data_IF_628653335524
#
_entry.id   IF_628653335524
#
_cell.length_a   1.000
_cell.length_b   1.000
_cell.length_c   1.000
_cell.angle_alpha   90.00
_cell.angle_beta   90.00
_cell.angle_gamma   90.00
#
_symmetry.space_group_name_H-M   'P 1'
#
loop_
_entity.id
_entity.type
_entity.pdbx_description
1 polymer ?
#
# COMPACT_ATOMS: atom_id res chain seq x y z
N UNK A 1 16.14 7.82 -7.28
CA UNK A 1 16.12 6.40 -6.56
C UNK A 1 17.50 5.85 -6.10
N UNK A 2 18.25 6.39 -5.12
CA UNK A 2 19.39 5.43 -5.41
C UNK A 2 19.06 4.28 -4.41
N UNK A 3 19.83 3.24 -4.45
CA UNK A 3 19.42 1.73 -3.34
C UNK A 3 20.24 1.44 -2.45
N UNK A 4 20.19 1.48 -1.92
CA UNK A 4 22.08 1.19 -0.57
C UNK A 4 22.48 -0.84 -0.56
N UNK A 5 23.46 -1.10 -1.07
CA UNK A 5 23.77 -2.53 -0.60
C UNK A 5 23.77 -2.47 0.61
N UNK A 6 24.05 -4.50 0.93
CA UNK A 6 23.86 -4.58 2.24
C UNK A 6 25.43 -4.04 2.97
N UNK A 7 26.41 -3.51 2.18
CA UNK A 7 27.78 -2.90 2.56
C UNK A 7 27.75 -1.57 2.87
N UNK A 8 26.71 -0.83 3.01
CA UNK A 8 26.62 0.69 3.06
C UNK A 8 26.42 1.78 1.71
N UNK A 9 26.34 2.87 1.96
CA UNK A 9 26.20 3.60 1.08
C UNK A 9 27.88 3.85 0.20
N UNK A 10 27.40 4.30 -0.71
CA UNK A 10 28.24 4.29 -1.73
C UNK A 10 28.30 5.70 -2.02
N UNK A 11 29.58 6.24 -2.14
CA UNK A 11 29.49 8.09 -1.89
C UNK A 11 29.59 8.22 -3.25
N UNK A 12 30.09 7.50 -4.54
CA UNK A 12 29.60 8.19 -5.85
C UNK A 12 28.03 8.39 -5.69
N UNK A 13 27.92 7.57 -5.33
CA UNK A 13 25.98 7.33 -5.71
C UNK A 13 25.08 8.66 -4.86
N UNK A 14 25.86 8.72 -3.57
CA UNK A 14 25.39 9.75 -2.97
C UNK A 14 25.52 10.86 -3.60
N UNK A 15 26.77 11.19 -4.12
CA UNK A 15 27.02 12.46 -4.26
C UNK A 15 26.40 13.22 -5.59
N UNK A 16 26.06 11.47 -6.61
CA UNK A 16 25.04 11.92 -7.84
C UNK A 16 24.00 12.40 -7.05
N UNK A 17 22.94 11.53 -6.15
CA UNK A 17 21.36 12.24 -6.05
C UNK A 17 22.08 13.60 -5.31
N UNK A 18 23.23 13.66 -4.40
CA UNK A 18 22.53 14.78 -3.69
C UNK A 18 22.50 16.41 -5.22
N UNK A 19 23.86 16.04 -5.71
CA UNK A 19 23.84 16.68 -7.33
C UNK A 19 22.50 17.15 -8.03
N UNK A 20 21.90 15.84 -7.91
CA UNK A 20 20.59 15.75 -8.79
C UNK A 20 19.10 16.13 -7.46
N UNK A 21 19.34 16.69 -6.91
CA UNK A 21 18.66 16.65 -5.58
C UNK A 21 16.95 15.23 -5.60
N UNK A 22 17.85 13.94 -5.50
CA UNK A 22 17.51 12.86 -5.73
C UNK A 22 16.95 12.47 -4.35
N UNK A 23 15.81 11.65 -4.20
CA UNK A 23 15.98 10.87 -3.07
C UNK A 23 16.36 9.78 -2.52
N UNK A 24 17.30 9.48 -1.71
CA UNK A 24 17.54 8.13 -1.52
C UNK A 24 17.23 7.51 -0.80
N UNK A 25 17.05 5.82 -1.07
CA UNK A 25 16.53 5.09 -0.60
C UNK A 25 17.09 3.41 -0.24
N UNK A 26 17.14 3.03 1.15
CA UNK A 26 17.71 1.67 1.04
C UNK A 26 17.12 0.76 0.99
N UNK A 27 17.51 -0.67 0.72
CA UNK A 27 17.00 -1.33 0.24
C UNK A 27 17.18 -3.39 -0.07
N UNK A 28 17.19 -4.14 0.68
CA UNK A 28 18.36 -5.17 0.69
C UNK A 28 18.35 -5.70 -1.02
N UNK A 29 17.39 -5.29 -1.84
CA UNK A 29 17.60 -6.31 -3.32
C UNK A 29 16.93 -8.02 -2.67
N UNK A 30 16.59 -7.98 -1.77
CA UNK A 30 16.23 -9.73 -1.70
C UNK A 30 15.50 -10.28 -2.37
N UNK A 31 16.16 -11.47 -3.02
CA UNK A 31 15.79 -12.26 -4.13
C UNK A 31 15.28 -13.83 -3.58
N UNK A 32 15.43 -14.47 -2.02
CA UNK A 32 15.14 -15.18 -1.86
C UNK A 32 15.93 -16.45 -1.63
N UNK A 33 17.26 -16.34 -2.48
CA UNK A 33 17.83 -18.08 -2.76
C UNK A 33 18.53 -17.63 -1.65
N UNK A 34 18.94 -18.96 -0.84
CA UNK A 34 19.83 -19.21 0.32
C UNK A 34 21.93 -18.43 -0.25
N UNK A 35 21.94 -17.57 -0.73
CA UNK A 35 23.40 -17.38 -0.93
C UNK A 35 23.66 -16.53 0.43
N UNK A 36 24.91 -16.93 1.05
CA UNK A 36 26.08 -15.91 1.87
C UNK A 36 26.25 -14.85 1.76
N UNK A 37 25.29 -13.61 1.01
CA UNK A 37 25.30 -12.46 0.71
C UNK A 37 24.04 -11.54 0.73
N UNK A 38 22.86 -12.34 1.23
CA UNK A 38 21.38 -11.62 1.42
C UNK A 38 21.47 -11.75 2.64
N UNK A 39 20.74 -10.54 3.16
CA UNK A 39 20.55 -9.63 3.94
C UNK A 39 18.98 -10.66 4.64
N UNK A 40 18.40 -10.40 5.98
CA UNK A 40 17.36 -11.38 6.16
C UNK A 40 15.93 -10.19 5.94
N UNK A 41 15.32 -10.95 5.49
CA UNK A 41 13.92 -9.55 5.76
C UNK A 41 14.02 -8.86 6.91
N UNK A 42 13.78 -7.74 6.53
CA UNK A 42 13.88 -6.59 7.59
C UNK A 42 15.29 -6.02 8.74
N UNK A 43 16.48 -6.42 8.08
CA UNK A 43 17.28 -6.77 8.87
C UNK A 43 18.36 -5.32 8.10
N UNK A 44 17.89 -4.56 7.35
CA UNK A 44 18.65 -2.98 6.68
C UNK A 44 17.83 -2.21 7.69
N UNK A 45 18.89 -1.67 8.07
CA UNK A 45 19.25 -0.05 8.57
C UNK A 45 18.52 1.01 7.85
N UNK A 46 17.70 1.13 8.31
CA UNK A 46 17.21 2.58 7.12
C UNK A 46 17.68 3.48 8.12
N UNK A 47 18.14 4.88 7.57
CA UNK A 47 18.36 6.13 8.15
C UNK A 47 16.58 6.56 8.39
N UNK A 48 15.87 6.51 9.84
CA UNK A 48 14.64 7.26 9.90
C UNK A 48 14.30 8.79 9.20
N UNK A 49 15.32 9.59 8.75
CA UNK A 49 15.17 10.91 7.95
C UNK A 49 14.77 10.50 6.68
N UNK A 50 15.78 9.76 6.35
CA UNK A 50 15.79 9.20 4.72
C UNK A 50 14.58 8.54 4.52
N UNK A 51 14.02 7.58 5.41
CA UNK A 51 12.70 6.91 5.34
C UNK A 51 11.71 8.05 5.24
N UNK A 52 11.34 8.96 6.44
CA UNK A 52 10.61 10.00 6.49
C UNK A 52 10.51 10.86 5.14
N UNK A 53 11.57 11.25 4.50
CA UNK A 53 11.10 12.07 3.26
C UNK A 53 11.13 10.95 1.64
N UNK A 54 11.13 9.63 2.59
CA UNK A 54 10.93 9.25 1.12
C UNK A 54 8.57 9.16 1.00
N UNK A 55 8.32 8.79 2.60
CA UNK A 55 7.24 8.66 2.99
C UNK A 55 6.39 9.93 2.71
N UNK A 56 7.36 11.30 2.86
CA UNK A 56 6.40 12.44 2.58
C UNK A 56 6.28 12.59 0.95
N UNK A 57 7.15 12.03 0.13
CA UNK A 57 7.26 12.14 -1.30
C UNK A 57 6.10 11.62 -1.68
N UNK A 58 6.44 9.86 -1.25
CA UNK A 58 5.41 8.89 -1.67
C UNK A 58 4.06 8.77 -1.20
N UNK A 59 3.37 9.42 -0.12
CA UNK A 59 2.62 9.73 0.34
C UNK A 59 1.34 10.41 -0.14
N UNK A 60 1.38 11.24 -1.21
CA UNK A 60 0.51 12.16 -2.30
C UNK A 60 0.00 10.62 -3.47
N UNK A 61 0.78 10.07 -3.40
CA UNK A 61 1.22 9.39 -4.58
C UNK A 61 0.42 7.73 -4.26
N UNK A 62 0.79 7.53 -3.29
CA UNK A 62 -0.08 6.37 -2.42
C UNK A 62 -1.71 6.63 -2.30
N UNK A 63 -1.71 8.05 -1.84
CA UNK A 63 -3.17 8.37 -1.56
C UNK A 63 -4.00 8.66 -2.83
N UNK A 64 -3.26 9.25 -4.12
CA UNK A 64 -4.09 8.89 -5.38
C UNK A 64 -4.47 7.26 -5.73
N UNK A 65 -3.30 6.72 -5.96
CA UNK A 65 -3.51 5.44 -6.07
C UNK A 65 -4.29 4.46 -5.28
N UNK A 66 -4.65 4.67 -4.23
CA UNK A 66 -5.98 4.58 -3.24
C UNK A 66 -7.06 5.21 -3.94
N UNK A 67 -7.63 6.40 -4.34
CA UNK A 67 -8.80 6.65 -4.46
C UNK A 67 -8.61 6.19 -6.12
N UNK A 68 -7.74 6.10 -6.84
CA UNK A 68 -8.26 5.55 -8.54
C UNK A 68 -8.47 4.38 -7.99
N UNK A 69 -8.25 3.37 -7.24
CA UNK A 69 -8.85 1.89 -7.26
C UNK A 69 -10.19 1.95 -6.47
N UNK A 70 -10.37 2.67 -5.55
CA UNK A 70 -11.83 3.12 -5.08
C UNK A 70 -12.96 3.69 -5.85
N UNK A 71 -12.07 4.66 -6.84
CA UNK A 71 -13.23 4.87 -8.59
C UNK A 71 -13.33 3.83 -9.48
N UNK A 72 -12.13 2.74 -9.44
CA UNK A 72 -12.38 2.38 -10.51
C UNK A 72 -13.49 1.22 -9.83
N UNK A 73 -13.62 0.61 -8.64
CA UNK A 73 -14.79 -0.02 -8.10
C UNK A 73 -16.43 0.82 -7.88
N UNK A 74 -15.73 2.18 -7.99
CA UNK A 74 -17.14 2.70 -8.16
C UNK A 74 -17.88 2.89 -9.57
N UNK A 75 -17.55 2.96 -10.24
CA UNK A 75 -17.75 3.38 -11.54
C UNK A 75 -17.88 1.61 -12.22
N UNK A 76 -17.32 0.70 -11.87
CA UNK A 76 -17.59 -0.43 -12.31
C UNK A 76 -17.44 -1.68 -10.86
N UNK A 77 -18.36 -1.98 -10.01
CA UNK A 77 -18.80 -2.71 -9.32
C UNK A 77 -18.37 -4.31 -9.42
N UNK A 78 -17.19 -4.70 -9.66
CA UNK A 78 -16.87 -6.27 -10.46
C UNK A 78 -16.25 -6.92 -9.21
N UNK A 79 -16.05 -8.31 -9.24
CA UNK A 79 -15.37 -8.96 -8.07
C UNK A 79 -14.12 -9.15 -8.02
N UNK A 80 -14.02 -8.69 -9.58
CA UNK A 80 -11.99 -8.07 -10.30
C UNK A 80 -12.03 -6.75 -9.71
N UNK A 81 -12.69 -6.03 -9.38
CA UNK A 81 -12.13 -4.37 -8.59
C UNK A 81 -12.35 -4.36 -7.24
N UNK A 82 -13.14 -5.58 -6.76
CA UNK A 82 -12.99 -5.66 -5.30
C UNK A 82 -12.22 -6.16 -4.78
N UNK A 83 -11.51 -7.44 -5.77
CA UNK A 83 -10.37 -7.90 -5.76
C UNK A 83 -8.94 -7.41 -5.26
N UNK A 84 -9.15 -6.47 -6.17
CA UNK A 84 -7.87 -5.41 -5.90
C UNK A 84 -8.21 -4.43 -4.82
N UNK A 85 -9.03 -4.28 -4.09
CA UNK A 85 -9.33 -3.72 -2.59
C UNK A 85 -9.43 -4.79 -1.61
N UNK A 86 -9.57 -6.07 -1.86
CA UNK A 86 -9.26 -7.03 -0.85
C UNK A 86 -8.10 -7.27 -0.72
N UNK A 87 -7.06 -6.82 -1.85
CA UNK A 87 -5.69 -7.49 -1.78
C UNK A 87 -4.66 -7.11 -0.40
N UNK A 88 -5.11 -5.62 -0.47
CA UNK A 88 -4.34 -4.81 0.59
C UNK A 88 -4.77 -4.31 1.64
N UNK A 89 -6.25 -5.07 1.73
CA UNK A 89 -6.50 -4.91 3.35
C UNK A 89 -6.10 -6.11 3.80
N UNK A 90 -5.49 -7.02 4.65
CA UNK A 90 -5.02 -7.81 5.53
C UNK A 90 -6.54 -8.59 5.78
N UNK A 91 -7.21 -8.80 4.73
CA UNK A 91 -8.79 -9.58 4.84
C UNK A 91 -8.59 -10.86 4.63
N UNK A 92 -7.46 -11.59 5.57
CA UNK A 92 -7.41 -13.43 5.58
C UNK A 92 -7.60 -13.22 6.70
N UNK A 93 -7.96 -12.23 7.58
CA UNK A 93 -8.99 -12.84 8.96
C UNK A 93 -9.69 -12.80 9.26
N UNK A 94 -10.84 -12.33 8.22
CA UNK A 94 -12.62 -11.94 8.77
C UNK A 94 -13.14 -13.18 8.82
N UNK A 95 -12.67 -14.34 9.04
CA UNK A 95 -13.01 -16.08 8.96
C UNK A 95 -13.86 -15.84 10.70
N UNK A 96 -14.69 -14.97 10.55
CA UNK A 96 -15.55 -14.64 11.44
C UNK A 96 -16.29 -13.76 11.80
N UNK A 97 -16.50 -12.83 11.01
CA UNK A 97 -17.71 -11.71 10.55
C UNK A 97 -18.94 -11.72 10.18
N UNK A 98 -20.04 -11.54 10.39
CA UNK A 98 -21.41 -11.83 10.00
C UNK A 98 -21.33 -11.51 8.62
N UNK A 99 -22.50 -12.09 7.81
CA UNK A 99 -22.79 -11.87 6.21
C UNK A 99 -23.41 -10.46 6.09
N UNK A 100 -23.24 -9.26 6.96
CA UNK A 100 -24.31 -8.21 6.23
C UNK A 100 -23.65 -7.06 6.94
N UNK A 101 -22.49 -6.64 7.01
CA UNK A 101 -21.77 -5.22 6.83
C UNK A 101 -21.71 -4.85 5.90
N UNK A 102 -22.34 -3.58 5.85
CA UNK A 102 -22.79 -2.72 4.31
C UNK A 102 -21.53 -2.42 4.19
N UNK A 103 -21.27 -2.54 2.49
CA UNK A 103 -20.39 -1.71 1.65
C UNK A 103 -19.77 -1.14 2.13
N UNK A 104 -20.40 0.09 3.34
CA UNK A 104 -19.57 1.19 3.77
C UNK A 104 -19.06 1.03 4.62
N UNK A 105 -19.13 -0.09 5.76
CA UNK A 105 -18.82 -0.81 6.68
C UNK A 105 -17.30 -1.35 6.23
N UNK A 106 -16.86 -1.56 4.66
CA UNK A 106 -15.78 -2.33 4.34
C UNK A 106 -14.76 -1.38 4.07
N UNK A 107 -15.44 -0.40 3.34
CA UNK A 107 -14.64 0.82 2.49
C UNK A 107 -14.02 1.39 3.90
N UNK A 108 -14.60 1.74 4.81
CA UNK A 108 -14.41 2.57 5.56
C UNK A 108 -13.25 1.98 6.67
N UNK A 109 -13.36 0.55 6.88
CA UNK A 109 -12.47 -0.38 7.24
C UNK A 109 -10.81 0.09 6.64
N UNK A 110 -11.14 -0.21 5.34
CA UNK A 110 -10.20 -0.27 4.19
C UNK A 110 -9.14 1.19 4.44
N UNK A 111 -10.03 2.91 4.14
CA UNK A 111 -9.39 3.47 4.26
C UNK A 111 -9.06 3.69 5.65
N UNK A 112 -9.39 3.77 6.66
CA UNK A 112 -8.73 3.48 7.93
C UNK A 112 -7.74 3.00 8.38
N UNK A 113 -7.37 2.00 7.47
CA UNK A 113 -6.21 0.88 7.39
C UNK A 113 -4.95 1.23 6.52
N UNK A 114 -5.32 2.37 5.27
CA UNK A 114 -4.50 3.04 4.74
C UNK A 114 -4.13 4.35 4.59
N UNK A 115 -5.09 5.35 5.19
CA UNK A 115 -5.10 7.19 5.72
C UNK A 115 -4.65 7.05 6.84
N UNK A 116 -4.46 8.03 6.98
CA UNK A 116 -4.53 8.89 8.32
C UNK A 116 -5.94 9.60 8.27
N UNK A 117 -6.16 9.82 9.89
CA UNK A 117 -7.86 10.44 10.57
C UNK A 117 -7.64 12.01 9.08
N UNK A 118 -6.63 12.90 9.12
CA UNK A 118 -6.40 13.65 8.11
C UNK A 118 -7.00 13.66 6.95
N UNK A 119 -6.26 12.60 6.01
CA UNK A 119 -6.26 12.24 4.69
C UNK A 119 -7.66 11.61 4.66
N UNK A 120 -8.71 10.76 5.74
CA UNK A 120 -9.72 10.53 4.90
C UNK A 120 -10.71 11.60 5.38
N UNK A 121 -10.44 12.29 5.32
CA UNK A 121 -11.32 14.02 5.78
C UNK A 121 -11.13 14.80 3.95
N UNK A 122 -10.50 14.04 3.22
CA UNK A 122 -10.04 14.80 2.02
C UNK A 122 -11.91 14.61 1.32
N UNK A 123 -12.26 15.68 0.85
CA UNK A 123 -13.12 16.05 -0.14
C UNK A 123 -13.66 14.59 -0.80
N UNK A 124 -12.83 14.33 -1.86
CA UNK A 124 -12.50 13.28 -2.65
C UNK A 124 -12.98 11.47 -2.00
N UNK A 125 -12.22 11.54 -0.87
CA UNK A 125 -12.89 10.37 -0.14
C UNK A 125 -14.12 10.40 0.41
N UNK A 126 -14.47 11.28 0.84
CA UNK A 126 -16.10 11.34 1.16
C UNK A 126 -16.68 11.33 -0.06
N UNK A 127 -16.60 12.18 -1.48
CA UNK A 127 -17.48 11.56 -2.54
C UNK A 127 -17.64 10.06 -2.82
N UNK A 128 -16.31 9.53 -2.63
CA UNK A 128 -16.37 7.73 -3.03
C UNK A 128 -17.04 7.43 -2.05
N UNK A 129 -16.79 7.59 -0.64
CA UNK A 129 -18.23 7.10 0.58
C UNK A 129 -19.25 6.98 0.32
N UNK A 130 -19.40 8.35 -0.21
CA UNK A 130 -21.16 8.35 -1.22
C UNK A 130 -21.59 7.52 -1.99
N UNK A 131 -20.74 7.56 -3.23
CA UNK A 131 -20.87 6.89 -4.13
C UNK A 131 -21.15 5.31 -3.70
N UNK A 132 -19.98 4.77 -3.16
CA UNK A 132 -20.21 2.90 -2.49
C UNK A 132 -20.99 3.23 -1.72
N UNK A 133 -21.40 3.44 -0.87
CA UNK A 133 -22.73 3.50 0.36
C UNK A 133 -23.81 3.03 -0.29
N UNK A 134 -24.37 3.18 -1.33
CA UNK A 134 -25.14 2.39 -2.13
C UNK A 134 -25.00 1.53 -2.64
N UNK A 135 -23.76 0.83 -3.03
CA UNK A 135 -23.44 -0.14 -3.57
C UNK A 135 -23.49 -1.39 -2.37
N UNK A 136 -23.94 -2.35 -3.02
CA UNK A 136 -24.70 -3.81 -2.19
C UNK A 136 -22.74 -4.74 -2.59
N UNK A 137 -22.14 -5.04 -1.87
CA UNK A 137 -20.90 -5.74 -1.66
C UNK A 137 -20.57 -7.20 -1.30
N UNK A 138 -20.52 -7.93 -2.10
CA UNK A 138 -20.78 -9.36 -1.99
C UNK A 138 -19.38 -9.80 -1.92
N UNK A 139 -19.24 -10.23 -0.47
CA UNK A 139 -17.61 -11.04 0.07
C UNK A 139 -17.31 -12.31 -0.69
N UNK A 140 -18.67 -13.03 -0.25
CA UNK A 140 -18.93 -14.62 -0.99
C UNK A 140 -17.76 -15.05 -1.61
N UNK A 141 -17.70 -14.54 -3.29
CA UNK A 141 -16.78 -14.78 -4.32
C UNK A 141 -15.34 -13.90 -4.05
N UNK A 142 -14.87 -13.57 -3.47
CA UNK A 142 -13.50 -13.21 -3.19
C UNK A 142 -12.60 -14.06 -2.52
N UNK A 143 -12.17 -14.99 -3.57
CA UNK A 143 -10.99 -15.86 -2.89
C UNK A 143 -9.83 -15.16 -3.80
N UNK A 144 -9.06 -14.26 -2.45
CA UNK A 144 -7.57 -13.54 -3.17
C UNK A 144 -6.96 -14.90 -3.61
N UNK A 145 -6.14 -14.98 -4.80
CA UNK A 145 -5.22 -15.79 -4.88
C UNK A 145 -4.16 -16.07 -3.69
N UNK A 146 -4.23 -16.75 -2.76
CA UNK A 146 -2.96 -16.57 -1.91
C UNK A 146 -1.81 -17.13 -2.74
N UNK A 147 -0.32 -16.33 -3.05
CA UNK A 147 0.48 -16.84 -4.38
C UNK A 147 0.91 -17.36 -2.97
N UNK A 148 1.05 -18.88 -2.75
CA UNK A 148 1.85 -19.73 -1.92
C UNK A 148 2.83 -20.04 -2.48
N UNK A 149 4.38 -19.41 -2.55
CA UNK A 149 5.26 -19.87 -2.85
C UNK A 149 6.52 -20.19 -1.93
#
# INVERSE_FOLDING_TARGET
MEVYRSNGRRAAYNDLADTYNLLKLGGSDYHGRDGHGESELGSVNLPVVVLHDFLKVARPIWCSAIKDILEGYAKEPSDTNLAKIARFTRMGSFKGSSPSSCGKDLIDRCLASWLTAEEQQNDEFEAIRLKLSHATINLSGVQVPIETK
#
